data_IF_625693033110
#
_entry.id   IF_625693033110
#
_cell.length_a   1.000
_cell.length_b   1.000
_cell.length_c   1.000
_cell.angle_alpha   90.00
_cell.angle_beta   90.00
_cell.angle_gamma   90.00
#
_symmetry.space_group_name_H-M   'P 1'
#
loop_
_entity.id
_entity.type
_entity.pdbx_description
1 polymer ?
#
# COMPACT_ATOMS: atom_id res chain seq x y z
N UNK A 1 30.96 -51.50 -37.31
CA UNK A 1 29.83 -51.15 -37.21
C UNK A 1 29.42 -51.10 -35.69
N UNK A 2 30.81 -49.99 -34.99
CA UNK A 2 30.84 -50.15 -33.70
C UNK A 2 30.42 -48.31 -33.42
N UNK A 3 30.72 -47.65 -34.19
CA UNK A 3 31.17 -46.46 -34.53
C UNK A 3 29.53 -45.51 -34.81
N UNK A 4 28.53 -45.93 -35.48
CA UNK A 4 27.25 -45.57 -35.40
C UNK A 4 26.30 -45.54 -34.02
N UNK A 5 27.09 -46.67 -33.01
CA UNK A 5 26.55 -46.69 -31.50
C UNK A 5 26.34 -45.51 -31.00
N UNK A 6 27.96 -45.20 -30.48
CA UNK A 6 28.50 -44.10 -29.94
C UNK A 6 27.86 -42.84 -30.29
N UNK A 7 27.95 -42.36 -31.63
CA UNK A 7 27.18 -41.46 -31.90
C UNK A 7 25.90 -41.21 -31.96
N UNK A 8 24.91 -42.43 -31.41
CA UNK A 8 23.72 -42.66 -31.09
C UNK A 8 23.36 -42.10 -29.58
N UNK A 9 24.56 -42.50 -28.78
CA UNK A 9 24.22 -42.56 -27.61
C UNK A 9 24.48 -40.91 -26.64
N UNK A 10 25.70 -40.52 -27.36
CA UNK A 10 25.94 -39.54 -27.41
C UNK A 10 25.04 -38.00 -27.52
N UNK A 11 24.42 -38.25 -28.66
CA UNK A 11 23.07 -37.35 -28.85
C UNK A 11 21.52 -37.74 -27.79
N UNK A 12 21.63 -38.87 -27.32
CA UNK A 12 20.71 -38.89 -26.67
C UNK A 12 21.41 -38.01 -25.02
N UNK A 13 22.40 -38.50 -24.89
CA UNK A 13 22.80 -37.62 -23.54
C UNK A 13 23.08 -36.24 -23.55
N UNK A 14 23.03 -35.60 -24.80
CA UNK A 14 22.90 -34.24 -25.13
C UNK A 14 21.80 -33.72 -25.38
N UNK A 15 20.15 -34.66 -25.52
CA UNK A 15 19.25 -34.16 -26.15
C UNK A 15 18.97 -34.09 -24.40
N UNK A 16 19.03 -35.41 -23.46
CA UNK A 16 18.81 -35.23 -22.11
C UNK A 16 19.24 -34.04 -21.06
N UNK A 17 20.60 -33.94 -21.61
CA UNK A 17 21.26 -32.44 -20.47
C UNK A 17 20.21 -30.58 -21.32
N UNK A 18 19.98 -31.02 -22.58
CA UNK A 18 19.20 -29.95 -23.01
C UNK A 18 17.89 -29.83 -22.45
N UNK A 19 16.99 -31.20 -22.37
CA UNK A 19 15.34 -31.03 -21.99
C UNK A 19 15.60 -30.78 -20.21
N UNK A 20 17.06 -30.97 -20.13
CA UNK A 20 16.72 -31.25 -17.99
C UNK A 20 17.26 -29.16 -18.19
N UNK A 21 17.83 -28.35 -18.83
CA UNK A 21 18.43 -27.31 -18.31
C UNK A 21 17.07 -26.23 -19.34
N UNK A 22 16.58 -27.08 -20.23
CA UNK A 22 14.86 -26.31 -20.52
C UNK A 22 14.18 -26.23 -19.17
N UNK A 23 13.37 -27.60 -18.76
CA UNK A 23 12.52 -27.36 -17.65
C UNK A 23 13.52 -26.81 -16.59
N UNK A 24 14.73 -26.94 -15.95
CA UNK A 24 15.11 -25.98 -14.68
C UNK A 24 14.91 -24.85 -15.36
N UNK A 25 15.09 -24.01 -16.33
CA UNK A 25 14.76 -22.92 -16.79
C UNK A 25 13.81 -22.03 -16.39
N UNK A 26 12.33 -23.35 -16.73
CA UNK A 26 10.97 -23.45 -17.28
C UNK A 26 10.74 -23.11 -15.23
N UNK A 27 11.01 -23.62 -14.67
CA UNK A 27 11.03 -23.97 -13.27
C UNK A 27 11.39 -22.09 -12.69
N UNK A 28 12.98 -22.20 -13.01
CA UNK A 28 13.51 -20.49 -12.60
C UNK A 28 12.56 -20.02 -12.53
N UNK A 29 12.22 -19.58 -13.90
CA UNK A 29 11.00 -18.35 -14.69
C UNK A 29 9.81 -18.46 -13.97
N UNK A 30 8.96 -19.39 -13.82
CA UNK A 30 8.05 -19.83 -12.57
C UNK A 30 8.45 -18.95 -11.19
N UNK A 31 9.40 -19.51 -10.59
CA UNK A 31 9.84 -18.87 -9.32
C UNK A 31 9.75 -17.80 -8.89
N UNK A 32 10.80 -16.92 -10.28
CA UNK A 32 11.44 -15.76 -10.46
C UNK A 32 10.04 -14.92 -10.59
N UNK A 33 9.35 -14.99 -11.65
CA UNK A 33 8.09 -14.31 -11.27
C UNK A 33 6.63 -14.46 -10.34
N UNK A 34 7.15 -15.06 -9.36
CA UNK A 34 6.00 -16.21 -7.97
C UNK A 34 6.82 -14.73 -7.15
N UNK A 35 7.99 -14.65 -7.26
CA UNK A 35 9.04 -14.07 -5.91
C UNK A 35 8.71 -12.76 -6.28
N UNK A 36 8.97 -11.88 -7.54
CA UNK A 36 8.90 -10.90 -7.79
C UNK A 36 7.26 -10.25 -7.46
N UNK A 37 6.27 -10.57 -7.67
CA UNK A 37 5.13 -10.84 -7.46
C UNK A 37 4.95 -10.73 -6.32
N UNK A 38 5.07 -11.19 -5.00
CA UNK A 38 4.64 -11.25 -3.54
C UNK A 38 5.61 -10.11 -3.20
N UNK A 39 7.04 -10.09 -3.30
CA UNK A 39 7.66 -8.71 -3.15
C UNK A 39 6.66 -7.13 -3.57
N UNK A 40 6.34 -7.29 -4.94
CA UNK A 40 5.50 -5.93 -5.26
C UNK A 40 4.33 -5.68 -4.24
N UNK A 41 3.54 -7.14 -4.30
CA UNK A 41 2.21 -6.73 -3.19
C UNK A 41 2.74 -7.07 -2.27
N UNK A 42 3.39 -6.64 -1.30
CA UNK A 42 4.08 -6.65 -0.17
C UNK A 42 4.67 -5.40 0.14
N UNK A 43 5.21 -4.75 -0.53
CA UNK A 43 5.78 -3.16 -0.69
C UNK A 43 4.25 -2.23 -0.63
N UNK A 44 3.30 -2.87 -1.65
CA UNK A 44 2.01 -2.25 -1.25
C UNK A 44 1.48 -2.26 -0.35
N UNK A 45 1.51 -3.42 0.33
CA UNK A 45 0.36 -3.98 1.79
C UNK A 45 1.46 -3.25 2.47
N UNK A 46 2.60 -2.90 2.76
CA UNK A 46 3.47 -2.29 3.83
C UNK A 46 2.94 -0.62 3.56
N UNK A 47 2.91 -0.01 2.25
CA UNK A 47 2.62 1.17 2.26
C UNK A 47 1.07 1.55 2.60
N UNK A 48 0.34 0.84 2.76
CA UNK A 48 -1.24 1.20 2.84
C UNK A 48 -1.57 1.05 4.47
N UNK A 49 -0.78 0.02 5.09
CA UNK A 49 -0.19 -0.26 6.44
C UNK A 49 0.18 0.92 6.99
N UNK A 50 1.43 1.76 6.06
CA UNK A 50 1.77 2.84 7.16
C UNK A 50 0.55 4.31 6.34
N UNK A 51 -0.06 4.27 5.28
CA UNK A 51 -0.80 5.39 5.46
C UNK A 51 -1.76 5.23 6.23
N UNK A 52 -2.54 4.09 6.36
CA UNK A 52 -3.19 3.84 7.44
C UNK A 52 -2.84 3.63 9.01
N UNK A 53 -1.89 3.69 9.45
CA UNK A 53 -1.43 4.26 10.34
C UNK A 53 -1.25 5.64 10.82
N UNK A 54 -1.02 6.62 9.37
CA UNK A 54 -0.73 7.96 9.41
C UNK A 54 -2.10 8.20 9.87
N UNK A 55 -3.10 8.15 8.81
CA UNK A 55 -4.34 8.32 9.33
C UNK A 55 -5.19 8.10 11.22
N UNK A 56 -4.86 7.22 11.57
CA UNK A 56 -5.36 6.75 13.10
C UNK A 56 -4.56 7.80 13.74
N UNK A 57 -3.25 8.10 13.55
CA UNK A 57 -2.28 8.30 14.49
C UNK A 57 -2.60 10.07 14.46
N UNK A 58 -3.16 10.42 13.13
CA UNK A 58 -3.77 11.65 13.26
C UNK A 58 -5.24 12.52 13.84
N UNK A 59 -5.94 10.91 13.56
CA UNK A 59 -7.19 11.00 14.19
C UNK A 59 -7.20 11.23 16.19
N UNK A 60 -6.39 10.16 16.29
CA UNK A 60 -5.79 9.89 17.77
C UNK A 60 -5.64 11.41 18.21
N UNK A 61 -4.73 12.11 17.55
CA UNK A 61 -3.67 13.29 18.05
C UNK A 61 -5.16 14.48 18.34
N UNK A 62 -6.07 14.15 17.53
CA UNK A 62 -7.42 15.16 17.32
C UNK A 62 -8.25 14.82 18.77
N UNK A 63 -8.36 13.82 18.71
CA UNK A 63 -9.03 13.16 19.89
C UNK A 63 -8.33 13.03 21.38
N UNK A 64 -7.61 13.04 21.59
CA UNK A 64 -6.59 13.62 22.82
C UNK A 64 -6.83 15.12 23.27
N UNK A 65 -7.24 15.71 22.50
CA UNK A 65 -7.58 17.44 22.93
C UNK A 65 -9.23 17.48 22.62
N UNK A 66 -9.26 18.57 23.72
CA UNK A 66 -11.14 18.83 23.17
C UNK A 66 -11.27 19.45 22.01
N UNK A 67 -12.06 19.34 21.90
CA UNK A 67 -12.37 19.99 19.76
C UNK A 67 -12.83 21.38 20.44
N UNK A 68 -13.05 22.04 21.61
CA UNK A 68 -13.00 23.30 21.41
C UNK A 68 -11.58 24.01 21.22
N UNK A 69 -10.38 23.16 22.03
CA UNK A 69 -8.81 23.66 22.04
C UNK A 69 -8.46 23.33 20.39
N UNK A 70 -9.05 22.41 19.63
CA UNK A 70 -8.46 21.69 18.15
C UNK A 70 -9.25 22.86 17.63
N UNK A 71 -10.31 23.08 17.35
CA UNK A 71 -10.92 24.31 16.66
C UNK A 71 -10.24 25.88 17.20
N UNK A 72 -9.68 26.38 18.17
CA UNK A 72 -9.33 27.62 18.60
C UNK A 72 -8.10 27.30 18.02
N UNK A 73 -7.44 26.24 18.11
CA UNK A 73 -5.57 26.20 17.60
C UNK A 73 -5.56 26.16 16.17
N UNK A 74 -6.88 26.08 15.50
CA UNK A 74 -6.90 25.74 13.97
C UNK A 74 -6.26 24.21 13.76
N UNK A 75 -6.75 23.37 14.45
CA UNK A 75 -5.91 21.81 14.01
C UNK A 75 -7.32 21.04 13.30
N UNK A 76 -8.26 21.29 13.41
CA UNK A 76 -9.03 20.82 12.98
C UNK A 76 -10.34 22.22 12.29
N UNK A 77 -11.08 22.42 11.32
CA UNK A 77 -11.31 23.62 10.67
C UNK A 77 -12.83 22.67 10.27
N UNK A 78 -13.96 22.77 10.81
CA UNK A 78 -15.62 22.46 9.90
C UNK A 78 -15.77 23.61 9.07
N UNK A 79 -16.12 22.52 8.43
CA UNK A 79 -16.01 23.43 6.16
C UNK A 79 -15.32 23.46 5.66
N UNK A 80 -14.15 23.05 6.74
CA UNK A 80 -12.23 23.97 6.15
C UNK A 80 -11.62 22.31 5.22
N UNK A 81 -10.44 22.47 5.06
CA UNK A 81 -9.41 21.66 4.79
C UNK A 81 -8.03 21.97 4.79
N UNK A 82 -7.89 20.68 5.81
CA UNK A 82 -6.09 21.22 6.26
C UNK A 82 -5.21 19.94 5.59
N UNK A 83 -4.35 20.52 4.69
CA UNK A 83 -3.28 19.84 3.99
C UNK A 83 -2.11 19.39 4.65
N UNK A 84 -1.07 18.48 4.76
CA UNK A 84 -0.25 18.46 5.35
C UNK A 84 0.51 17.26 5.02
N UNK A 85 2.23 17.09 5.21
CA UNK A 85 2.84 16.07 4.31
C UNK A 85 3.33 15.66 5.47
N UNK A 86 4.12 14.31 5.71
CA UNK A 86 4.20 13.15 6.27
C UNK A 86 5.26 12.25 5.25
N UNK A 87 6.89 12.28 5.16
CA UNK A 87 7.37 11.95 4.86
C UNK A 87 7.16 11.68 3.08
N UNK A 88 6.43 10.23 2.64
CA UNK A 88 6.46 10.09 1.17
C UNK A 88 4.85 9.98 1.01
N UNK A 89 4.06 10.45 2.30
CA UNK A 89 2.48 11.22 2.45
C UNK A 89 1.94 12.22 2.02
N UNK A 90 1.26 12.66 1.49
CA UNK A 90 0.65 14.15 2.02
C UNK A 90 -0.93 13.51 2.91
N UNK A 91 -1.61 14.24 3.46
CA UNK A 91 -2.87 14.12 3.81
C UNK A 91 -3.58 15.15 3.77
N UNK A 92 -4.75 15.02 4.00
CA UNK A 92 -5.87 16.15 4.01
C UNK A 92 -7.13 15.92 4.83
N UNK A 93 -6.99 16.64 5.92
CA UNK A 93 -8.13 16.56 7.06
C UNK A 93 -9.61 17.09 6.83
N UNK A 94 -10.53 16.88 6.51
CA UNK A 94 -11.69 17.49 6.50
C UNK A 94 -12.71 17.18 7.81
N UNK A 95 -13.35 18.10 8.00
CA UNK A 95 -14.13 18.01 9.06
C UNK A 95 -15.59 18.93 8.39
N UNK A 96 -17.11 18.16 9.00
CA UNK A 96 -18.18 18.88 8.17
C UNK A 96 -19.05 18.40 9.61
N UNK A 97 -20.20 19.28 10.39
CA UNK A 97 -21.07 19.52 10.90
C UNK A 97 -22.03 18.11 10.39
N UNK A 98 -22.09 17.02 11.24
CA UNK A 98 -23.26 16.39 10.64
C UNK A 98 -25.09 16.24 10.99
N UNK A 99 -25.44 16.32 9.93
CA UNK A 99 -27.00 16.79 10.25
C UNK A 99 -27.59 16.64 11.75
N UNK A 100 -27.17 16.01 12.71
CA UNK A 100 -27.24 16.40 14.27
C UNK A 100 -25.94 17.49 15.33
N UNK A 101 -27.12 18.45 15.17
CA UNK A 101 -26.03 19.02 16.17
C UNK A 101 -25.02 18.95 17.01
N UNK A 102 -24.04 19.07 17.14
CA UNK A 102 -22.81 18.75 18.11
C UNK A 102 -22.08 17.26 17.65
N UNK A 103 -22.44 16.82 16.35
CA UNK A 103 -21.94 16.04 15.72
C UNK A 103 -21.08 16.13 14.74
N UNK A 104 -19.48 16.34 14.52
CA UNK A 104 -18.83 16.69 13.96
C UNK A 104 -17.72 15.26 13.13
N UNK A 105 -18.13 15.17 12.10
CA UNK A 105 -17.95 14.67 11.07
C UNK A 105 -15.78 15.06 10.69
N UNK A 106 -15.30 13.57 11.09
CA UNK A 106 -14.12 14.08 10.57
C UNK A 106 -12.84 12.60 9.90
N UNK A 107 -12.73 13.31 8.82
CA UNK A 107 -12.39 12.08 7.11
C UNK A 107 -10.43 12.66 7.55
N UNK A 108 -9.78 11.59 7.28
CA UNK A 108 -8.50 11.71 7.65
C UNK A 108 -8.08 11.17 5.85
N UNK A 109 -7.83 11.82 4.87
CA UNK A 109 -7.48 11.29 3.38
C UNK A 109 -5.92 11.27 3.04
N UNK A 110 -5.68 10.16 3.61
CA UNK A 110 -3.76 10.14 2.89
C UNK A 110 -3.74 9.84 1.49
N UNK A 111 -2.77 10.19 0.77
CA UNK A 111 -2.32 10.41 -0.96
C UNK A 111 -0.67 9.93 -0.38
N UNK A 112 0.26 8.80 -1.83
CA UNK A 112 0.96 8.84 -1.64
C UNK A 112 2.09 9.73 -2.98
N UNK A 113 3.01 10.77 -2.73
CA UNK A 113 3.09 11.78 -3.81
C UNK A 113 3.64 10.72 -4.92
N UNK A 114 3.48 9.66 -4.75
CA UNK A 114 4.40 9.30 -6.28
C UNK A 114 3.13 7.81 -6.88
N UNK A 115 2.08 7.95 -6.46
CA UNK A 115 0.80 7.01 -7.29
C UNK A 115 -0.71 7.70 -7.48
N UNK A 116 -0.07 8.98 -8.53
CA UNK A 116 -2.05 9.17 -8.25
C UNK A 116 -2.41 10.17 -7.54
N UNK A 117 -3.57 11.03 -8.11
CA UNK A 117 -3.95 11.92 -7.26
C UNK A 117 -5.12 11.18 -6.36
N UNK A 118 -5.28 9.88 -6.30
CA UNK A 118 -6.55 9.41 -5.95
C UNK A 118 -6.02 8.90 -3.92
N UNK A 119 -7.28 9.16 -2.95
CA UNK A 119 -7.21 8.80 -1.62
C UNK A 119 -6.59 7.59 -1.46
N UNK A 120 -5.32 6.82 -1.00
CA UNK A 120 -5.31 5.18 -1.22
C UNK A 120 -5.69 4.82 0.07
N UNK A 121 -6.24 6.06 1.20
CA UNK A 121 -6.54 5.88 2.58
C UNK A 121 -7.72 6.52 3.43
N UNK A 122 -8.48 6.27 3.65
CA UNK A 122 -9.73 7.34 4.34
C UNK A 122 -10.26 6.73 5.49
N UNK A 123 -10.08 7.59 6.38
CA UNK A 123 -10.37 7.80 7.61
C UNK A 123 -11.44 8.45 8.26
N UNK A 124 -12.48 7.98 8.77
CA UNK A 124 -13.59 8.71 9.15
C UNK A 124 -14.16 8.16 10.33
N UNK A 125 -14.23 9.24 11.08
CA UNK A 125 -14.83 9.06 12.71
C UNK A 125 -16.23 10.87 12.91
N UNK A 126 -17.00 10.18 13.67
CA UNK A 126 -18.13 11.05 14.44
C UNK A 126 -17.71 11.44 15.40
N UNK A 127 -17.57 12.73 16.43
CA UNK A 127 -17.38 12.77 16.76
C UNK A 127 -18.15 13.97 17.88
N UNK A 128 -18.72 13.63 19.16
CA UNK A 128 -19.31 14.34 19.83
C UNK A 128 -18.78 16.05 20.48
N UNK A 129 -19.31 17.27 19.93
CA UNK A 129 -18.56 18.26 20.43
C UNK A 129 -19.52 19.21 21.44
N UNK A 130 -19.03 19.20 22.59
CA UNK A 130 -20.11 19.69 23.75
C UNK A 130 -19.28 20.99 23.89
#
# INVERSE_FOLDING_TARGET
>A
MRTKLVNASLGYVLFDVLLALFLFSLGFAVLFGLTESAVTQSRQATTLMEGANLAQRIMDRLANHDWRDNLARQACIPGGILEGNEGKFQYIIRADWYDMPQLLRVSVEVFWRGKGSDPQYKLESLYAVE
#
